data_IF_723391694228
#
_entry.id   IF_723391694228
#
_cell.length_a   1.000
_cell.length_b   1.000
_cell.length_c   1.000
_cell.angle_alpha   90.00
_cell.angle_beta   90.00
_cell.angle_gamma   90.00
#
_symmetry.space_group_name_H-M   'P 1'
#
loop_
_entity.id
_entity.type
_entity.pdbx_description
1 polymer ?
#
# COMPACT_ATOMS: atom_id res chain seq x y z
N UNK A 1 -8.41 -3.11 14.24
CA UNK A 1 -8.31 -1.86 13.81
C UNK A 1 -8.27 -1.13 13.01
N UNK A 2 -6.87 -0.47 13.76
CA UNK A 2 -5.96 0.41 13.41
C UNK A 2 -5.54 0.41 11.88
N UNK A 3 -5.31 -1.13 10.99
CA UNK A 3 -5.28 -1.08 9.93
C UNK A 3 -5.70 -0.96 8.95
N UNK A 4 -6.92 -1.29 8.87
CA UNK A 4 -8.41 -0.98 8.17
C UNK A 4 -8.67 0.19 7.71
N UNK A 5 -8.51 1.06 8.80
CA UNK A 5 -9.13 2.40 8.89
C UNK A 5 -7.65 3.44 7.95
N UNK A 6 -6.34 3.18 8.45
CA UNK A 6 -5.19 3.56 7.75
C UNK A 6 -5.59 3.33 5.61
N UNK A 7 -5.65 2.29 5.62
CA UNK A 7 -6.41 1.72 4.46
C UNK A 7 -7.33 1.99 4.35
N UNK A 8 -8.44 1.97 4.68
CA UNK A 8 -9.21 3.05 3.74
C UNK A 8 -9.16 4.61 3.79
N UNK A 9 -8.59 4.95 4.37
CA UNK A 9 -8.21 6.41 4.37
C UNK A 9 -6.84 6.73 3.19
N UNK A 10 -6.01 5.86 3.08
CA UNK A 10 -5.18 6.18 1.80
C UNK A 10 -6.55 5.81 0.59
N UNK A 11 -7.38 4.83 0.47
CA UNK A 11 -8.08 4.92 -0.58
C UNK A 11 -8.83 6.08 -1.08
N UNK A 12 -9.48 6.80 0.29
CA UNK A 12 -10.18 7.85 -0.15
C UNK A 12 -9.34 8.94 -0.93
N UNK A 13 -8.28 9.69 -0.03
CA UNK A 13 -7.66 9.87 -0.51
C UNK A 13 -7.09 9.74 -1.69
N UNK A 14 -6.04 8.61 -2.47
CA UNK A 14 -6.02 8.27 -3.57
C UNK A 14 -6.86 8.43 -4.91
N UNK A 15 -8.31 8.24 -4.58
CA UNK A 15 -9.25 8.75 -5.10
C UNK A 15 -9.56 10.30 -5.63
N UNK A 16 -9.43 11.09 -4.56
CA UNK A 16 -9.62 12.39 -4.77
C UNK A 16 -8.63 12.88 -4.94
N UNK A 17 -7.26 12.79 -4.91
CA UNK A 17 -6.18 12.91 -5.25
C UNK A 17 -5.81 12.82 -7.08
N UNK A 18 -6.32 11.72 -7.37
CA UNK A 18 -6.72 11.29 -8.53
C UNK A 18 -7.53 12.03 -9.61
N UNK A 19 -8.70 12.31 -8.85
CA UNK A 19 -9.65 13.82 -9.21
C UNK A 19 -8.98 15.10 -9.19
N UNK A 20 -8.66 15.47 -8.58
CA UNK A 20 -7.80 16.36 -8.09
C UNK A 20 -6.72 17.16 -9.52
N UNK A 21 -5.72 15.62 -10.23
CA UNK A 21 -4.76 16.02 -10.64
C UNK A 21 -3.17 15.95 -9.59
N UNK A 22 -3.64 15.15 -8.41
CA UNK A 22 -2.76 15.13 -7.53
C UNK A 22 -1.44 14.41 -8.08
N UNK A 23 -0.24 15.00 -8.38
CA UNK A 23 1.24 14.08 -8.88
C UNK A 23 1.32 12.87 -7.76
N UNK A 24 1.25 12.69 -6.88
CA UNK A 24 1.22 11.60 -5.76
C UNK A 24 0.56 10.84 -6.48
N UNK A 25 -0.70 10.75 -6.38
CA UNK A 25 -1.47 9.93 -7.11
C UNK A 25 -2.25 9.30 -8.19
N UNK A 26 -0.93 10.05 -9.32
CA UNK A 26 -0.35 9.63 -10.52
C UNK A 26 0.61 9.12 -9.97
N UNK A 27 1.67 8.99 -9.34
CA UNK A 27 3.03 8.30 -8.98
C UNK A 27 2.41 6.92 -8.68
N UNK A 28 1.39 6.50 -7.01
CA UNK A 28 0.77 5.49 -6.91
C UNK A 28 0.29 4.71 -8.14
N UNK A 29 -0.51 5.52 -8.85
CA UNK A 29 -1.16 4.79 -10.22
C UNK A 29 -0.18 4.43 -11.14
N UNK A 30 0.83 4.68 -11.42
CA UNK A 30 1.67 4.21 -12.06
C UNK A 30 3.17 3.26 -11.62
N UNK A 31 3.04 3.29 -10.27
CA UNK A 31 4.08 2.17 -9.61
C UNK A 31 2.65 0.91 -9.37
N UNK A 32 1.59 1.22 -9.26
CA UNK A 32 0.72 -0.07 -9.43
C UNK A 32 0.65 -0.47 -10.27
N UNK A 33 0.78 -0.19 -11.21
CA UNK A 33 0.70 -0.54 -13.26
C UNK A 33 1.81 -1.47 -13.20
N UNK A 34 2.76 -1.48 -12.90
CA UNK A 34 4.31 -1.67 -13.03
C UNK A 34 4.36 -3.40 -12.15
N UNK A 35 5.19 -3.98 -12.11
CA UNK A 35 5.68 -5.42 -11.74
C UNK A 35 5.81 -5.13 -10.05
N UNK A 36 5.15 -6.39 -9.44
CA UNK A 36 5.55 -6.16 -8.20
C UNK A 36 6.49 -7.36 -7.55
N UNK A 37 7.91 -7.05 -6.66
CA UNK A 37 8.37 -7.81 -5.97
C UNK A 37 8.14 -8.19 -4.64
N UNK A 38 8.10 -9.85 -4.38
CA UNK A 38 7.97 -10.35 -3.25
C UNK A 38 8.30 -9.56 -2.13
N UNK A 39 7.36 -8.89 -0.96
CA UNK A 39 7.83 -8.28 0.20
C UNK A 39 7.69 -9.88 1.03
N UNK A 40 8.81 -10.32 1.67
CA UNK A 40 8.59 -10.98 2.78
C UNK A 40 9.33 -10.55 3.90
N UNK A 41 9.43 -9.58 4.47
CA UNK A 41 9.68 -8.64 5.59
C UNK A 41 11.13 -10.31 6.46
N UNK A 42 11.52 -10.95 5.42
CA UNK A 42 12.59 -11.66 6.29
C UNK A 42 12.23 -12.73 6.75
N UNK A 43 10.71 -13.43 6.30
CA UNK A 43 10.13 -14.59 6.83
C UNK A 43 10.64 -15.46 5.63
N UNK A 44 11.12 -16.43 6.05
CA UNK A 44 10.75 -17.74 5.05
C UNK A 44 9.55 -18.46 5.45
N UNK A 45 8.68 -17.93 3.78
CA UNK A 45 7.37 -18.67 3.98
C UNK A 45 7.56 -20.19 3.01
N UNK A 46 6.73 -21.03 3.83
CA UNK A 46 6.77 -22.59 2.93
C UNK A 46 6.00 -22.38 1.65
N UNK A 47 6.87 -22.82 0.89
CA UNK A 47 6.13 -23.27 -0.73
C UNK A 47 5.07 -23.85 -0.87
N UNK A 48 3.78 -23.47 -0.85
CA UNK A 48 2.52 -24.18 -1.09
C UNK A 48 1.35 -23.65 -1.70
N UNK A 49 1.43 -24.82 -2.91
CA UNK A 49 0.35 -24.22 -4.47
C UNK A 49 -0.51 -23.42 -4.08
N UNK A 50 -1.08 -23.18 -2.89
CA UNK A 50 -2.08 -21.75 -3.01
C UNK A 50 -1.65 -21.23 -1.96
N UNK A 51 -0.77 -20.56 -2.20
CA UNK A 51 0.31 -19.06 -0.86
C UNK A 51 -1.09 -18.53 -0.88
N UNK A 52 -1.90 -18.83 0.94
CA UNK A 52 -2.49 -17.20 0.75
C UNK A 52 -1.41 -16.18 0.86
N UNK A 53 -1.34 -15.29 0.47
CA UNK A 53 -0.37 -14.21 0.14
C UNK A 53 -0.07 -13.25 1.50
N UNK A 54 0.83 -13.65 2.55
CA UNK A 54 1.04 -13.77 3.58
C UNK A 54 1.94 -12.05 3.22
N UNK A 55 1.56 -11.15 3.77
CA UNK A 55 2.34 -9.95 3.85
C UNK A 55 2.76 -9.73 5.24
N UNK A 56 4.30 -9.44 5.71
CA UNK A 56 4.71 -8.93 6.74
C UNK A 56 4.35 -7.87 7.20
N UNK A 57 3.14 -7.84 8.22
CA UNK A 57 2.22 -6.26 8.78
C UNK A 57 3.26 -5.38 8.90
N UNK A 58 4.44 -5.04 9.35
CA UNK A 58 5.26 -3.95 9.78
C UNK A 58 4.97 -3.27 8.33
N UNK A 59 6.09 -4.45 7.33
CA UNK A 59 5.87 -3.62 6.03
C UNK A 59 5.12 -3.57 5.04
N UNK A 60 3.82 -3.99 5.58
CA UNK A 60 2.64 -3.83 4.79
C UNK A 60 1.80 -2.33 5.64
N UNK A 61 1.88 -2.04 7.06
CA UNK A 61 1.46 -0.96 7.53
C UNK A 61 2.52 0.32 7.51
N UNK A 62 3.73 0.12 7.23
CA UNK A 62 4.89 1.51 6.79
C UNK A 62 4.45 1.87 5.13
N UNK A 63 4.37 0.60 4.42
CA UNK A 63 3.73 1.12 2.90
C UNK A 63 2.32 2.11 2.87
N UNK A 64 1.56 1.71 3.80
CA UNK A 64 0.01 2.46 3.62
C UNK A 64 0.73 3.73 4.15
N UNK A 65 1.59 3.91 5.40
CA UNK A 65 1.26 4.98 5.92
C UNK A 65 2.06 6.23 5.35
N UNK A 66 3.28 5.70 4.83
CA UNK A 66 4.05 6.14 3.15
C UNK A 66 3.27 6.59 2.61
N UNK A 67 2.43 6.21 2.03
CA UNK A 67 1.41 6.45 0.62
C UNK A 67 0.60 7.68 1.66
N UNK A 68 -0.22 7.36 2.69
CA UNK A 68 -1.22 8.64 3.17
C UNK A 68 -0.36 9.46 3.51
N UNK A 69 1.00 9.65 3.75
CA UNK A 69 1.82 10.96 3.82
C UNK A 69 2.03 11.49 2.42
N UNK A 70 2.26 11.16 1.94
CA UNK A 70 2.39 11.15 0.38
C UNK A 70 1.06 12.19 -0.21
N UNK A 71 -0.29 11.57 0.25
CA UNK A 71 -1.20 12.13 -0.46
C UNK A 71 -1.85 13.24 0.67
N UNK A 72 -0.75 13.96 1.77
CA UNK A 72 -0.93 14.63 2.39
C UNK A 72 -2.04 14.74 4.01
N UNK A 73 -1.99 13.24 4.28
CA UNK A 73 -2.53 12.37 5.38
C UNK A 73 -2.08 12.52 6.85
N UNK A 74 -1.76 12.58 8.02
CA UNK A 74 -1.49 12.31 9.10
C UNK A 74 -1.57 10.66 9.14
N UNK A 75 -0.10 10.16 8.70
CA UNK A 75 -0.31 8.82 9.15
C UNK A 75 0.77 8.27 9.79
#
# INVERSE_FOLDING_TARGET
>A
WQGRHEQAEMVARYIRGLRQGSAAARAIQAEKAGDFARVTGGMSYVDLPRMAYYVERGAYRAAVTQRIKALGGQG
#
